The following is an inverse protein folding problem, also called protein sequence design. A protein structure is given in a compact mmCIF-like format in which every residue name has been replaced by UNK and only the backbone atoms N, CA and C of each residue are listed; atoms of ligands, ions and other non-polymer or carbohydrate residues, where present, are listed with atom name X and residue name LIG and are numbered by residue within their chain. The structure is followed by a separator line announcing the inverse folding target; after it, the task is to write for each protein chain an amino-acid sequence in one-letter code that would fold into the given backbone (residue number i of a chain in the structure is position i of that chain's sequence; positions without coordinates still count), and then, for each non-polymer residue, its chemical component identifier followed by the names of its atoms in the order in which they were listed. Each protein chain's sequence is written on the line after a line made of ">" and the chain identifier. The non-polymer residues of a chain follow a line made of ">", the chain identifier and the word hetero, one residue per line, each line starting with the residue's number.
data_IF_615359755420
#
_entry.id   IF_615359755420
#
_cell.length_a   1.000
_cell.length_b   1.000
_cell.length_c   1.000
_cell.angle_alpha   90.00
_cell.angle_beta   90.00
_cell.angle_gamma   90.00
#
_symmetry.space_group_name_H-M   'P 1'
#
loop_
_entity.id
_entity.type
_entity.pdbx_description
1 polymer ?
#
# COMPACT_ATOMS: atom_id res chain seq x y z
N UNK A 1 1.19 -11.51 -12.52
CA UNK A 1 0.96 -10.44 -11.97
C UNK A 1 -0.40 -9.71 -13.47
N UNK A 2 -1.64 -9.87 -12.92
CA UNK A 2 -2.49 -9.08 -13.65
C UNK A 2 -2.57 -7.64 -14.19
N UNK A 3 -2.79 -7.19 -15.26
CA UNK A 3 -2.96 -5.67 -14.98
C UNK A 3 -4.18 -4.97 -14.33
N UNK A 4 -4.87 -5.38 -13.59
CA UNK A 4 -5.86 -5.09 -12.21
C UNK A 4 -4.88 -4.75 -11.42
N UNK A 5 -4.43 -5.61 -10.85
CA UNK A 5 -3.35 -6.04 -9.45
C UNK A 5 -2.27 -4.37 -9.62
N UNK A 6 -1.44 -4.79 -10.84
CA UNK A 6 -0.69 -3.61 -10.98
C UNK A 6 -1.52 -2.21 -10.86
N UNK A 7 -2.26 -1.90 -11.54
CA UNK A 7 -3.33 -0.66 -11.28
C UNK A 7 -3.26 -0.05 -10.37
N UNK A 8 -3.84 -1.20 -9.43
CA UNK A 8 -4.44 -0.96 -8.00
C UNK A 8 -3.40 -0.74 -6.83
N UNK A 9 -2.24 -1.41 -7.40
CA UNK A 9 -0.37 -1.19 -6.74
C UNK A 9 -0.04 0.26 -6.89
N UNK A 10 -0.56 0.88 -8.15
CA UNK A 10 -0.18 2.69 -8.54
C UNK A 10 -1.24 3.43 -7.86
N UNK A 11 -2.29 2.95 -7.38
CA UNK A 11 -3.49 3.58 -7.08
C UNK A 11 -2.85 3.47 -5.30
N UNK A 12 -2.55 2.70 -4.89
CA UNK A 12 -2.33 2.92 -3.36
C UNK A 12 -0.83 3.43 -3.44
N UNK A 13 0.06 3.68 -3.99
CA UNK A 13 1.17 4.31 -4.09
C UNK A 13 0.82 5.98 -4.02
N UNK A 14 -0.07 6.38 -5.06
CA UNK A 14 -0.63 7.37 -5.15
C UNK A 14 -1.31 7.77 -4.04
N UNK A 15 -2.08 7.21 -3.41
CA UNK A 15 -2.96 7.03 -2.16
C UNK A 15 -2.03 7.58 -0.80
N UNK A 16 -0.74 7.01 -1.02
CA UNK A 16 0.03 6.65 0.26
C UNK A 16 1.00 7.99 -0.19
N UNK A 17 1.33 8.29 -0.82
CA UNK A 17 1.53 9.59 -1.01
C UNK A 17 1.33 10.83 -0.10
N UNK A 18 -0.07 10.61 -0.15
CA UNK A 18 -1.10 11.59 0.74
C UNK A 18 -0.47 11.41 1.91
N UNK A 19 -0.13 10.32 2.64
CA UNK A 19 0.16 10.26 4.24
C UNK A 19 1.22 11.24 4.68
N UNK A 20 2.43 11.91 3.50
CA UNK A 20 3.34 12.34 4.34
C UNK A 20 2.75 14.10 3.82
N UNK A 21 2.89 14.50 4.75
CA UNK A 21 2.99 16.66 4.69
C UNK A 21 4.42 17.09 4.23
N UNK A 22 4.10 17.01 2.98
CA UNK A 22 5.51 17.57 1.75
C UNK A 22 5.95 18.91 2.14
N UNK A 23 4.71 19.49 2.78
CA UNK A 23 5.48 21.02 3.09
C UNK A 23 6.12 20.78 4.29
N UNK A 24 5.89 20.30 5.19
CA UNK A 24 6.50 19.91 6.38
C UNK A 24 6.25 18.93 6.82
N UNK A 25 7.56 17.85 6.43
CA UNK A 25 8.04 16.52 6.67
C UNK A 25 8.10 16.25 8.10
N UNK A 26 8.58 16.72 9.01
CA UNK A 26 8.64 16.05 10.12
C UNK A 26 7.61 16.03 11.40
N UNK A 27 6.29 17.10 10.68
CA UNK A 27 5.11 17.11 11.02
C UNK A 27 4.20 15.26 11.45
N UNK A 28 3.34 15.48 12.17
CA UNK A 28 2.55 14.46 11.73
C UNK A 28 2.07 14.23 10.49
N UNK A 29 1.69 12.96 10.15
CA UNK A 29 1.00 12.73 8.88
C UNK A 29 -0.36 13.20 8.74
N UNK A 30 -0.44 13.99 7.59
CA UNK A 30 -1.80 14.44 7.62
C UNK A 30 -3.53 13.80 7.80
N UNK A 31 -3.18 12.28 7.66
CA UNK A 31 -4.19 11.32 7.64
C UNK A 31 -4.66 11.36 8.73
N UNK A 32 -5.97 11.38 8.75
CA UNK A 32 -7.07 10.68 10.21
C UNK A 32 -7.02 9.68 10.22
N UNK A 33 -6.90 8.75 11.33
CA UNK A 33 -6.88 7.75 12.27
C UNK A 33 -7.58 6.62 11.63
N UNK A 34 -8.98 7.35 10.57
CA UNK A 34 -9.82 6.66 9.95
C UNK A 34 -9.09 5.97 7.78
N UNK A 35 -8.82 7.73 7.52
CA UNK A 35 -8.17 7.31 6.67
C UNK A 35 -6.91 6.43 6.62
N UNK A 36 -5.80 6.50 7.45
CA UNK A 36 -5.22 5.34 7.84
C UNK A 36 -5.50 4.05 8.00
N UNK A 37 -6.90 3.60 8.49
CA UNK A 37 -7.72 2.55 8.61
C UNK A 37 -7.86 1.76 7.18
N UNK A 38 -8.63 2.89 6.62
CA UNK A 38 -8.91 2.27 5.06
C UNK A 38 -7.60 2.40 4.09
N UNK A 39 -6.60 2.65 4.32
CA UNK A 39 -5.51 2.52 3.54
C UNK A 39 -5.04 0.99 4.02
N UNK A 40 -4.84 0.69 5.42
CA UNK A 40 -4.35 -0.22 5.84
C UNK A 40 -5.31 -1.75 5.33
N UNK A 41 -6.42 -1.46 5.36
CA UNK A 41 -7.35 -2.76 4.87
C UNK A 41 -7.31 -2.60 3.07
N UNK A 42 -7.31 -1.52 2.57
CA UNK A 42 -7.21 -1.95 1.34
C UNK A 42 -5.35 -2.50 0.53
N UNK A 43 -4.36 -2.24 1.15
CA UNK A 43 -2.91 -2.58 1.25
C UNK A 43 -3.14 -4.01 1.60
N UNK A 44 -3.91 -4.14 2.53
CA UNK A 44 -3.51 -5.87 3.08
C UNK A 44 -4.99 -6.95 1.78
N UNK A 45 -6.14 -6.52 1.40
CA UNK A 45 -6.23 -7.23 0.44
C UNK A 45 -5.84 -7.15 -0.88
N UNK A 46 -4.46 -6.30 -1.50
CA UNK A 46 -4.03 -5.99 -2.23
C UNK A 46 -2.75 -7.04 -2.20
N UNK A 47 -1.99 -7.12 -1.10
CA UNK A 47 -1.27 -8.04 -0.73
C UNK A 47 -1.81 -9.39 -1.11
N UNK A 48 -3.01 -9.87 -0.17
CA UNK A 48 -3.78 -10.87 -0.17
C UNK A 48 -3.48 -11.83 -2.10
N UNK A 49 -4.28 -10.71 -2.95
CA UNK A 49 -4.67 -10.83 -4.43
C UNK A 49 -2.82 -11.16 -5.09
N UNK A 50 -2.01 -10.31 -4.35
CA UNK A 50 -0.39 -10.70 -5.03
C UNK A 50 0.13 -12.03 -4.79
N UNK A 51 -0.36 -12.62 -3.82
CA UNK A 51 0.48 -13.41 -2.99
C UNK A 51 -0.40 -14.79 -3.45
N UNK A 52 -1.83 -14.27 -4.29
CA UNK A 52 -2.47 -15.65 -4.65
C UNK A 52 -1.97 -15.64 -6.13
N UNK A 53 -2.14 -14.45 -6.68
CA UNK A 53 -1.56 -14.26 -8.26
C UNK A 53 -0.14 -15.03 -8.05
N UNK A 54 1.07 -14.86 -7.45
CA UNK A 54 2.23 -15.06 -7.33
C UNK A 54 2.74 -16.98 -7.32
N UNK A 55 1.62 -17.39 -6.45
CA UNK A 55 1.51 -19.14 -6.28
C UNK A 55 2.13 -19.18 -4.90
N UNK A 56 2.31 -20.54 -4.65
CA UNK A 56 3.24 -21.34 -3.46
C UNK A 56 4.86 -21.37 -3.80
N UNK A 57 4.81 -20.78 -4.94
CA UNK A 57 6.45 -20.97 -4.98
C UNK A 57 7.54 -19.61 -5.27
N UNK A 58 6.52 -18.79 -4.60
CA UNK A 58 6.80 -17.20 -4.48
C UNK A 58 6.61 -16.79 -2.62
N UNK A 59 7.58 -16.16 -2.67
CA UNK A 59 6.92 -15.17 -1.00
C UNK A 59 6.90 -14.05 -1.14
N UNK A 60 6.48 -13.66 -0.36
CA UNK A 60 6.51 -12.00 -0.26
C UNK A 60 6.57 -11.13 1.10
N UNK A 61 8.25 -10.94 1.11
CA UNK A 61 9.05 -10.53 2.30
C UNK A 61 9.12 -8.96 2.28
N UNK A 62 9.27 -8.46 3.36
CA UNK A 62 9.67 -6.94 3.58
C UNK A 62 10.74 -6.97 3.99
N UNK A 63 11.99 -6.73 3.37
CA UNK A 63 12.80 -6.28 3.78
C UNK A 63 13.55 -4.84 3.86
N UNK A 64 13.75 -4.11 5.05
CA UNK A 64 13.92 -3.08 5.26
C UNK A 64 15.09 -2.56 5.13
N UNK A 65 15.45 -1.57 4.01
CA UNK A 65 16.77 -0.53 2.99
C UNK A 65 17.63 -0.52 4.35
#
# INVERSE_FOLDING_TARGET
>A
MSPGIRQRLVELTAWHDGALDWEYPPGSSPWSAEERERFERAAAEVLAVVRSELGPEFEVVYVPL
#
